data_IF_778845053762
#
_entry.id   IF_778845053762
#
_cell.length_a   1.000
_cell.length_b   1.000
_cell.length_c   1.000
_cell.angle_alpha   90.00
_cell.angle_beta   90.00
_cell.angle_gamma   90.00
#
_symmetry.space_group_name_H-M   'P 1'
#
loop_
_entity.id
_entity.type
_entity.pdbx_description
1 polymer ?
#
# COMPACT_ATOMS: atom_id res chain seq x y z
N UNK A 1 -9.63 -5.70 5.17
CA UNK A 1 -10.11 -5.96 4.02
C UNK A 1 -9.83 -4.48 3.34
N UNK A 2 -8.45 -4.72 2.44
CA UNK A 2 -8.35 -3.33 1.62
C UNK A 2 -9.52 -2.81 0.84
N UNK A 3 -10.92 -2.42 1.35
CA UNK A 3 -11.70 -1.68 0.52
C UNK A 3 -11.16 -0.17 0.38
N UNK A 4 -10.74 0.46 -0.48
CA UNK A 4 -10.36 1.86 -0.57
C UNK A 4 -9.72 1.90 -2.01
N UNK A 5 -9.33 3.77 -2.45
CA UNK A 5 -8.98 3.56 -3.29
C UNK A 5 -8.10 3.41 -4.15
N UNK A 6 -6.78 2.38 -3.39
CA UNK A 6 -5.83 1.36 -3.77
C UNK A 6 -6.32 0.56 -4.89
N UNK A 7 -7.63 -0.14 -4.61
CA UNK A 7 -8.14 -1.55 -5.55
C UNK A 7 -8.65 -0.36 -6.76
N UNK A 8 -8.73 0.58 -6.87
CA UNK A 8 -9.09 1.23 -7.87
C UNK A 8 -8.36 1.73 -8.70
N UNK A 9 -6.62 1.72 -8.28
CA UNK A 9 -5.93 2.24 -9.21
C UNK A 9 -5.10 0.81 -9.58
N UNK A 10 -4.72 -0.32 -8.70
CA UNK A 10 -4.37 -1.36 -9.02
C UNK A 10 -4.99 -1.78 -10.26
N UNK A 11 -6.41 -1.91 -10.23
CA UNK A 11 -7.12 -2.00 -11.72
C UNK A 11 -6.86 -1.73 -12.81
N UNK A 12 -6.67 -0.23 -12.62
CA UNK A 12 -6.28 1.32 -13.52
C UNK A 12 -5.08 0.63 -14.02
N UNK A 13 -3.71 0.02 -13.62
CA UNK A 13 -2.51 -0.43 -13.64
C UNK A 13 -2.77 -1.56 -14.26
N UNK A 14 -3.48 -2.53 -14.19
CA UNK A 14 -3.64 -3.65 -14.25
C UNK A 14 -2.69 -4.83 -13.92
N UNK A 15 -2.23 -4.43 -12.38
CA UNK A 15 -1.72 -4.97 -11.22
C UNK A 15 -1.91 -5.50 -10.15
N UNK A 16 -1.31 -6.31 -9.09
CA UNK A 16 -1.94 -6.55 -8.13
C UNK A 16 -1.44 -5.32 -7.25
N UNK A 17 -2.63 -5.27 -5.92
CA UNK A 17 -2.43 -4.36 -4.81
C UNK A 17 -0.99 -4.24 -4.12
N UNK A 18 -0.20 -5.32 -4.06
CA UNK A 18 0.92 -5.96 -3.37
C UNK A 18 1.99 -5.15 -4.51
N UNK A 19 1.59 -4.90 -5.87
CA UNK A 19 2.44 -4.72 -7.16
C UNK A 19 2.18 -2.70 -6.95
N UNK A 20 1.50 -2.58 -6.72
CA UNK A 20 0.95 -1.14 -6.80
C UNK A 20 1.94 -0.55 -5.45
N UNK A 21 1.64 -1.16 -4.11
CA UNK A 21 2.20 -0.51 -2.90
C UNK A 21 3.85 -0.85 -3.02
N UNK A 22 4.15 -1.80 -3.59
CA UNK A 22 5.70 -1.60 -3.55
C UNK A 22 6.45 -0.62 -4.61
N UNK A 23 5.69 -0.62 -5.95
CA UNK A 23 5.78 0.27 -6.65
C UNK A 23 5.58 1.81 -5.92
N UNK A 24 4.93 1.99 -5.65
CA UNK A 24 4.75 3.28 -4.68
C UNK A 24 5.56 3.72 -3.95
N UNK A 25 6.15 2.83 -2.82
CA UNK A 25 7.39 3.39 -1.77
C UNK A 25 8.27 3.31 -2.69
N UNK A 26 8.76 2.64 -3.88
CA UNK A 26 10.18 2.77 -4.74
C UNK A 26 9.97 4.35 -5.69
N UNK A 27 8.90 4.76 -5.94
CA UNK A 27 8.43 6.33 -6.34
C UNK A 27 8.78 7.45 -5.30
N UNK A 28 8.46 7.01 -3.49
CA UNK A 28 8.75 7.96 -2.71
C UNK A 28 10.38 7.84 -2.19
N UNK A 29 11.20 6.87 -3.05
CA UNK A 29 12.52 6.75 -2.87
C UNK A 29 12.77 5.96 -1.37
N UNK A 30 11.75 5.31 -0.67
CA UNK A 30 11.37 4.12 -0.07
C UNK A 30 12.23 2.75 -0.88
N UNK A 31 12.78 1.99 0.31
CA UNK A 31 12.92 0.75 0.36
C UNK A 31 11.91 -0.74 0.68
N UNK A 32 10.90 -0.74 0.03
CA UNK A 32 10.21 -2.17 1.01
C UNK A 32 10.54 -3.18 1.10
N UNK A 33 10.62 -4.15 2.12
CA UNK A 33 10.65 -5.33 2.13
C UNK A 33 9.69 -6.05 2.39
N UNK A 34 9.18 -6.74 1.51
CA UNK A 34 7.69 -7.60 1.25
C UNK A 34 8.05 -8.57 1.30
N UNK A 35 7.62 -9.30 2.61
CA UNK A 35 7.97 -10.69 3.12
C UNK A 35 6.63 -11.55 2.48
N UNK A 36 7.72 -12.50 1.87
CA UNK A 36 6.49 -14.03 0.72
C UNK A 36 7.81 -15.42 1.51
N UNK A 37 6.63 -15.98 1.43
CA UNK A 37 7.32 -17.59 1.41
C UNK A 37 6.95 -18.27 0.04
N UNK A 38 6.32 -17.91 -0.74
CA UNK A 38 5.50 -18.26 -2.17
C UNK A 38 6.23 -17.92 -3.08
N UNK A 39 6.60 -18.22 -3.72
CA UNK A 39 7.91 -18.00 -5.80
C UNK A 39 7.10 -17.48 -6.23
N UNK A 40 5.38 -17.33 -6.40
CA UNK A 40 4.90 -16.84 -7.01
C UNK A 40 4.85 -15.25 -6.90
N UNK A 41 4.74 -15.45 -5.40
CA UNK A 41 4.24 -14.25 -4.71
C UNK A 41 5.57 -13.72 -4.94
N UNK A 42 6.67 -14.21 -4.55
CA UNK A 42 8.39 -13.43 -5.26
C UNK A 42 7.94 -12.39 -6.68
N UNK A 43 8.09 -13.30 -7.47
CA UNK A 43 8.00 -12.79 -9.21
C UNK A 43 7.24 -12.10 -9.01
N UNK A 44 5.80 -11.95 -8.58
CA UNK A 44 4.81 -10.42 -8.88
C UNK A 44 5.41 -9.39 -8.09
N UNK A 45 5.89 -9.77 -6.85
CA UNK A 45 6.52 -8.50 -6.02
C UNK A 45 7.87 -7.81 -6.73
N UNK A 46 8.25 -8.65 -7.89
CA UNK A 46 9.24 -8.10 -8.09
C UNK A 46 9.24 -7.24 -9.69
N UNK A 47 8.13 -7.57 -10.14
CA UNK A 47 7.58 -7.68 -11.70
C UNK A 47 6.62 -5.74 -11.12
N UNK A 48 7.26 -5.13 -11.18
CA UNK A 48 7.39 -3.70 -10.98
C UNK A 48 7.85 -2.83 -11.62
N UNK A 49 7.93 -2.87 -13.09
CA UNK A 49 8.76 -1.87 -13.66
C UNK A 49 7.57 -1.27 -14.39
N UNK A 50 6.52 -0.37 -13.68
CA UNK A 50 5.55 0.51 -13.91
C UNK A 50 5.66 1.88 -13.74
N UNK A 51 5.15 3.00 -14.16
CA UNK A 51 5.49 4.36 -13.47
C UNK A 51 4.24 4.69 -13.08
N UNK A 52 3.73 5.00 -11.62
CA UNK A 52 2.19 5.77 -11.39
C UNK A 52 2.58 6.81 -11.49
N UNK A 53 1.69 8.12 -12.28
CA UNK A 53 1.36 9.33 -12.18
C UNK A 53 1.58 10.31 -10.84
N UNK A 54 1.91 11.31 -11.10
CA UNK A 54 2.21 11.86 -9.97
C UNK A 54 0.60 12.63 -9.26
N UNK A 55 -0.94 12.77 -10.22
CA UNK A 55 -1.78 12.34 -9.98
C UNK A 55 -2.01 11.89 -8.78
N UNK A 56 -2.28 10.34 -9.68
CA UNK A 56 -2.13 8.93 -8.93
C UNK A 56 -1.65 9.07 -7.12
N UNK A 57 -0.21 9.35 -7.36
CA UNK A 57 0.58 9.35 -6.23
C UNK A 57 -0.01 10.53 -5.13
N UNK A 58 -0.11 11.62 -5.36
CA UNK A 58 -1.22 12.45 -4.83
C UNK A 58 -2.29 11.97 -4.22
N UNK A 59 -3.17 11.45 -4.80
CA UNK A 59 -4.08 10.85 -4.66
C UNK A 59 -3.91 9.64 -3.52
N UNK A 60 -2.62 8.90 -3.52
CA UNK A 60 -2.51 7.85 -2.83
C UNK A 60 -1.94 8.61 -1.40
N UNK A 61 -1.27 9.70 -1.50
CA UNK A 61 -0.71 10.48 -0.09
C UNK A 61 -1.91 11.10 0.74
N UNK A 62 -2.83 11.05 -0.08
CA UNK A 62 -4.41 11.42 0.99
C UNK A 62 -4.70 10.63 1.46
N UNK A 63 -4.64 9.28 1.43
CA UNK A 63 -5.42 8.01 2.44
C UNK A 63 -5.11 8.25 3.55
N UNK A 64 -5.70 8.64 4.39
CA UNK A 64 -5.21 8.41 5.61
C UNK A 64 -5.76 7.35 6.38
N UNK A 65 -5.19 6.15 7.04
CA UNK A 65 -5.70 5.26 7.46
C UNK A 65 -5.62 5.62 9.15
N UNK A 66 -6.45 5.31 9.52
CA UNK A 66 -7.06 5.91 10.54
C UNK A 66 -7.85 4.78 11.76
N UNK A 67 -8.03 3.49 10.89
CA UNK A 67 -8.49 2.15 11.27
C UNK A 67 -7.32 0.90 11.28
N UNK A 68 -7.35 0.47 12.46
CA UNK A 68 -6.58 -0.92 12.08
C UNK A 68 -7.69 -1.98 12.13
N UNK A 69 -8.38 -1.66 12.44
CA UNK A 69 -9.16 -3.01 12.34
C UNK A 69 -9.59 -3.41 13.55
N UNK A 70 -9.64 -5.31 13.70
CA UNK A 70 -9.46 -5.45 14.66
C UNK A 70 -8.38 -5.26 15.87
N UNK A 71 -7.51 -4.84 15.75
CA UNK A 71 -6.08 -4.08 16.39
C UNK A 71 -6.23 -3.05 16.98
N UNK A 72 -7.26 -1.99 16.96
CA UNK A 72 -7.92 -1.09 16.97
C UNK A 72 -7.95 -1.04 18.96
N UNK A 73 -7.89 -2.22 19.07
CA UNK A 73 -8.25 -2.46 21.12
C UNK A 73 -6.89 -2.48 21.52
N UNK A 74 -5.64 -2.74 20.98
CA UNK A 74 -4.70 -2.99 21.35
C UNK A 74 -3.98 -1.54 21.77
N UNK A 75 -3.85 -1.02 22.87
CA UNK A 75 -3.41 0.12 23.67
C UNK A 75 -2.54 1.15 22.55
N UNK A 76 -1.12 0.48 22.27
CA UNK A 76 -0.08 1.27 21.20
C UNK A 76 -1.15 1.70 19.68
N UNK A 77 -1.96 0.53 19.41
CA UNK A 77 -2.91 1.36 18.03
C UNK A 77 -4.03 2.25 18.06
N UNK A 78 -4.21 2.18 19.77
CA UNK A 78 -4.76 3.43 20.35
C UNK A 78 -4.86 4.80 19.78
N UNK A 79 -5.36 5.70 19.38
CA UNK A 79 -4.88 7.13 19.34
C UNK A 79 -5.12 7.68 20.85
N UNK A 80 -3.88 8.49 21.13
CA UNK A 80 -3.53 9.47 22.00
C UNK A 80 -4.52 10.08 21.75
N UNK A 81 -5.56 10.13 22.95
CA UNK A 81 -6.94 11.17 22.99
C UNK A 81 -6.18 12.83 22.69
N UNK A 82 -6.67 13.09 21.56
CA UNK A 82 -6.23 14.98 21.23
C UNK A 82 -6.42 15.68 22.38
N UNK A 83 -5.39 16.33 23.03
CA UNK A 83 -5.59 16.94 24.67
C UNK A 83 -6.35 18.61 24.03
#
# INVERSE_FOLDING_TARGET
MFAGPFRSLAKKYHVSVPQLAIRYCLQLDLLPLPKTVSMEHMKNNADVAFTISEEDLTRLKEITMNDYGSNNEIPVFKRAATK
#
